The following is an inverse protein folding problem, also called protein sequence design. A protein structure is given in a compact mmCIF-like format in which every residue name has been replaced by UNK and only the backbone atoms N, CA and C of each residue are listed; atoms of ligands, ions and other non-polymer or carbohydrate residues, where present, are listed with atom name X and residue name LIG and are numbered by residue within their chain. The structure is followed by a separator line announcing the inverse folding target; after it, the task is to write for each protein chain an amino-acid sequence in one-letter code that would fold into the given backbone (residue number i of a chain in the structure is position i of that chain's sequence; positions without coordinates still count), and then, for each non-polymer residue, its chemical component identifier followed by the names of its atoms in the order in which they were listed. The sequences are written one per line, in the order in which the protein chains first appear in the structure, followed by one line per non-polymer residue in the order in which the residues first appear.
data_IF_143049504837
#
_entry.id   IF_143049504837
#
_cell.length_a   1.000
_cell.length_b   1.000
_cell.length_c   1.000
_cell.angle_alpha   90.00
_cell.angle_beta   90.00
_cell.angle_gamma   90.00
#
_symmetry.space_group_name_H-M   'P 1'
#
loop_
_entity.id
_entity.type
_entity.pdbx_description
1 polymer ?
#
# COMPACT_ATOMS: atom_id res chain seq x y z
N UNK A 1 15.33 31.62 31.64
CA UNK A 1 15.74 30.80 31.42
C UNK A 1 16.38 30.62 30.13
N UNK A 2 17.17 30.02 29.80
CA UNK A 2 17.65 29.41 28.62
C UNK A 2 16.54 28.71 27.54
N UNK A 3 16.70 29.36 26.61
CA UNK A 3 15.57 28.54 25.22
C UNK A 3 16.57 27.22 25.07
N UNK A 4 15.29 26.05 25.77
CA UNK A 4 16.50 24.34 24.56
C UNK A 4 16.33 23.82 23.63
N UNK A 5 15.11 25.15 22.78
CA UNK A 5 15.18 24.97 21.23
C UNK A 5 15.97 25.78 20.30
N UNK A 6 16.41 24.81 19.57
CA UNK A 6 17.02 23.72 18.99
C UNK A 6 17.45 22.94 19.98
N UNK A 7 17.34 21.98 20.39
CA UNK A 7 18.24 20.79 21.00
C UNK A 7 19.66 20.20 20.85
N UNK A 8 19.36 20.71 19.29
CA UNK A 8 20.56 19.60 18.67
C UNK A 8 21.49 21.17 18.00
N UNK A 9 21.50 22.30 18.74
CA UNK A 9 22.04 23.53 18.10
C UNK A 9 22.40 24.18 19.62
N UNK A 10 23.64 24.58 19.80
CA UNK A 10 23.63 25.43 21.07
C UNK A 10 23.72 27.16 20.22
N UNK A 11 24.32 26.97 19.44
CA UNK A 11 24.24 28.17 18.76
C UNK A 11 23.00 29.05 18.46
N UNK A 12 22.09 28.23 17.93
CA UNK A 12 20.80 28.36 17.93
C UNK A 12 19.73 28.82 18.75
N UNK A 13 20.34 27.81 19.72
CA UNK A 13 19.49 27.68 20.90
C UNK A 13 19.55 29.15 22.14
N UNK A 14 20.87 29.99 21.85
CA UNK A 14 21.65 31.35 22.32
C UNK A 14 21.11 32.28 21.39
N UNK A 15 20.44 32.29 20.14
CA UNK A 15 20.17 33.28 19.40
C UNK A 15 18.68 33.87 20.45
N UNK A 16 18.79 35.35 21.32
CA UNK A 16 17.82 35.75 21.54
C UNK A 16 16.45 36.11 20.27
N UNK A 17 16.64 36.35 19.12
CA UNK A 17 15.51 36.52 18.05
C UNK A 17 14.92 35.49 17.60
N UNK A 18 13.69 35.74 16.67
CA UNK A 18 12.93 34.87 15.91
C UNK A 18 14.00 33.83 15.11
N UNK A 19 14.20 34.48 14.35
CA UNK A 19 15.73 33.68 13.81
C UNK A 19 15.93 32.16 14.14
N UNK A 20 15.95 32.11 15.62
CA UNK A 20 16.53 30.50 16.52
C UNK A 20 15.00 30.13 16.03
N UNK A 21 14.04 30.29 15.68
CA UNK A 21 12.79 29.35 15.38
C UNK A 21 12.74 28.93 13.87
N UNK A 22 12.92 30.05 12.90
CA UNK A 22 13.18 29.44 11.74
C UNK A 22 13.98 28.43 11.38
N UNK A 23 15.36 29.00 11.97
CA UNK A 23 16.70 28.18 11.76
C UNK A 23 16.63 26.88 12.38
N UNK A 24 15.94 26.47 13.36
CA UNK A 24 15.83 25.23 14.18
C UNK A 24 14.71 24.53 13.43
N UNK A 25 13.74 25.08 12.56
CA UNK A 25 13.31 24.40 11.81
C UNK A 25 13.60 23.57 10.53
N UNK A 26 14.33 25.03 9.99
CA UNK A 26 14.92 24.81 8.39
C UNK A 26 16.41 24.25 8.47
N UNK A 27 16.90 23.73 9.88
CA UNK A 27 18.47 22.61 10.15
C UNK A 27 17.71 21.50 10.69
N UNK A 28 16.62 21.10 10.97
CA UNK A 28 16.44 19.89 12.06
C UNK A 28 17.23 17.98 11.27
N UNK A 29 16.96 18.61 9.67
CA UNK A 29 17.28 17.25 8.88
C UNK A 29 18.71 17.20 8.90
N UNK A 30 19.56 18.86 9.06
CA UNK A 30 20.89 18.92 8.56
C UNK A 30 21.16 18.12 9.58
N UNK A 31 21.64 16.76 10.17
CA UNK A 31 21.88 15.51 11.04
C UNK A 31 23.42 16.03 10.99
N UNK A 32 24.26 16.16 10.33
CA UNK A 32 25.93 15.77 10.19
C UNK A 32 26.02 17.22 11.11
N UNK A 33 25.20 18.41 10.72
CA UNK A 33 25.90 19.84 11.47
C UNK A 33 25.41 19.83 13.14
N UNK A 34 24.87 18.83 13.65
CA UNK A 34 24.43 18.69 15.30
C UNK A 34 25.54 18.85 15.74
N UNK A 35 25.06 19.45 17.02
CA UNK A 35 25.97 19.24 17.97
C UNK A 35 26.38 17.77 18.62
N UNK A 36 27.78 17.38 18.60
CA UNK A 36 28.43 16.63 19.28
C UNK A 36 27.50 14.95 18.65
N UNK A 37 27.03 15.11 16.92
CA UNK A 37 27.07 14.21 16.08
C UNK A 37 28.60 13.08 15.48
N UNK A 38 28.23 11.95 15.63
CA UNK A 38 29.44 11.21 15.40
C UNK A 38 28.23 10.41 14.62
N UNK A 39 29.78 9.90 13.62
CA UNK A 39 29.22 8.65 12.64
C UNK A 39 28.10 7.84 12.56
N UNK A 40 28.80 6.88 13.85
CA UNK A 40 27.68 5.99 14.29
C UNK A 40 26.28 6.89 14.97
N UNK A 41 26.20 7.77 15.23
CA UNK A 41 24.80 8.49 15.85
C UNK A 41 24.31 8.76 14.59
N UNK A 42 24.84 9.16 13.37
CA UNK A 42 24.19 9.89 12.03
C UNK A 42 23.10 8.70 11.66
N UNK A 43 24.28 7.37 11.53
CA UNK A 43 23.53 6.24 10.95
C UNK A 43 22.53 6.11 11.31
N UNK A 44 22.80 5.88 12.85
CA UNK A 44 21.08 5.66 13.50
C UNK A 44 20.51 6.29 13.82
N UNK A 45 20.19 7.79 13.90
CA UNK A 45 19.43 8.81 13.68
C UNK A 45 18.69 8.67 11.89
N UNK A 46 19.63 8.02 10.94
CA UNK A 46 19.02 8.49 9.46
C UNK A 46 17.82 6.71 9.51
N UNK A 47 18.41 5.42 10.02
CA UNK A 47 17.58 4.69 10.15
C UNK A 47 16.41 4.62 10.81
N UNK A 48 16.50 5.51 12.18
CA UNK A 48 14.72 5.40 12.71
C UNK A 48 13.92 6.72 12.14
N UNK A 49 15.07 7.47 11.82
CA UNK A 49 13.92 8.35 10.35
C UNK A 49 13.63 7.58 9.30
N UNK A 50 14.29 6.69 8.47
CA UNK A 50 13.43 6.05 7.55
C UNK A 50 12.51 5.38 8.22
N UNK A 51 12.19 4.80 9.69
CA UNK A 51 11.32 4.13 10.08
C UNK A 51 10.18 5.11 9.99
N UNK A 52 10.36 6.40 10.49
CA UNK A 52 9.35 7.69 10.58
C UNK A 52 8.65 7.56 9.43
N UNK A 53 9.42 8.00 8.52
CA UNK A 53 8.80 7.97 6.88
C UNK A 53 8.36 6.50 6.81
N UNK A 54 8.24 5.46 6.97
CA UNK A 54 7.72 4.10 6.36
C UNK A 54 6.06 4.30 7.77
N UNK A 55 6.33 4.85 8.76
CA UNK A 55 5.26 4.72 9.78
C UNK A 55 4.39 6.05 9.11
N UNK A 56 4.62 7.17 8.27
CA UNK A 56 3.83 8.03 7.79
C UNK A 56 3.11 7.28 6.32
N UNK A 57 3.84 7.10 5.37
CA UNK A 57 3.45 6.34 4.45
C UNK A 57 2.25 5.43 4.47
N UNK A 58 2.45 4.29 5.47
CA UNK A 58 1.14 3.34 5.62
C UNK A 58 -0.04 4.13 6.83
N UNK A 59 0.31 5.39 7.42
CA UNK A 59 -0.77 6.33 8.50
C UNK A 59 -1.48 6.56 6.89
N UNK A 60 -0.85 7.14 6.34
CA UNK A 60 -1.46 7.83 4.75
C UNK A 60 -2.51 6.94 4.23
N UNK A 61 -1.82 5.56 3.80
CA UNK A 61 -2.82 4.59 3.08
C UNK A 61 -3.87 4.07 3.75
N UNK A 62 -3.99 4.28 5.04
CA UNK A 62 -4.50 3.81 5.86
C UNK A 62 -5.36 4.72 6.11
N UNK A 63 -5.44 5.49 6.20
CA UNK A 63 -6.54 7.23 6.14
C UNK A 63 -7.39 6.87 5.39
N UNK A 64 -6.80 6.67 3.29
CA UNK A 64 -7.55 6.38 2.62
C UNK A 64 -8.65 5.45 2.50
N UNK A 65 -7.93 4.09 2.39
CA UNK A 65 -8.56 3.10 3.10
C UNK A 65 -9.95 3.47 4.13
N UNK A 66 -10.04 4.58 4.75
CA UNK A 66 -10.86 4.42 6.33
C UNK A 66 -11.86 5.33 5.73
N UNK A 67 -11.24 6.99 5.01
CA UNK A 67 -12.38 7.38 4.64
C UNK A 67 -13.32 6.99 3.52
N UNK A 68 -12.64 6.36 2.38
CA UNK A 68 -13.13 5.17 1.26
C UNK A 68 -14.11 4.78 1.93
N UNK A 69 -14.15 3.91 2.98
CA UNK A 69 -14.82 2.63 4.04
C UNK A 69 -15.85 3.50 4.51
N UNK A 70 -15.77 4.76 4.88
CA UNK A 70 -16.80 5.64 5.92
C UNK A 70 -17.66 6.77 5.05
N UNK A 71 -16.68 6.90 4.06
CA UNK A 71 -17.06 8.10 3.65
C UNK A 71 -17.71 7.84 2.09
N UNK A 72 -17.16 7.11 1.15
CA UNK A 72 -17.44 6.64 -0.04
C UNK A 72 -18.65 5.75 -0.37
N UNK A 73 -18.80 5.32 -1.12
CA UNK A 73 -19.52 4.80 -2.03
C UNK A 73 -18.66 3.31 -3.00
N UNK A 74 -17.55 3.33 -2.13
CA UNK A 74 -16.83 1.77 -2.71
C UNK A 74 -18.01 0.66 -3.27
N UNK A 75 -18.95 -0.03 -2.64
CA UNK A 75 -19.82 -1.10 -3.06
C UNK A 75 -20.72 -0.69 -4.03
N UNK A 76 -21.31 0.55 -4.04
CA UNK A 76 -22.00 1.00 -5.08
C UNK A 76 -21.28 1.29 -6.25
N UNK A 77 -20.49 1.72 -6.10
CA UNK A 77 -19.24 1.99 -7.65
C UNK A 77 -18.78 0.89 -8.40
N UNK A 78 -18.52 -0.17 -7.42
CA UNK A 78 -18.44 -2.05 -7.77
C UNK A 78 -19.44 -2.69 -8.32
N UNK A 79 -20.99 -1.69 -8.11
CA UNK A 79 -22.29 -2.69 -9.54
C UNK A 79 -22.39 -1.91 -10.30
N UNK A 80 -21.66 -0.48 -10.73
CA UNK A 80 -21.70 0.02 -11.45
C UNK A 80 -20.28 0.95 -11.86
N UNK A 81 -19.49 0.02 -12.20
CA UNK A 81 -18.13 1.16 -12.33
C UNK A 81 -18.02 2.15 -13.39
N UNK A 82 -18.65 2.31 -14.58
CA UNK A 82 -18.93 3.03 -15.88
C UNK A 82 -18.98 4.60 -15.37
N UNK A 83 -20.73 4.28 -14.38
CA UNK A 83 -21.71 5.39 -13.79
C UNK A 83 -21.81 5.69 -12.84
N UNK A 84 -21.38 5.31 -11.82
CA UNK A 84 -20.90 5.68 -10.28
C UNK A 84 -19.31 6.64 -10.63
N UNK A 85 -19.39 7.86 -9.83
CA UNK A 85 -18.29 8.72 -9.62
C UNK A 85 -17.84 7.97 -8.21
N UNK A 86 -16.95 7.61 -8.36
CA UNK A 86 -16.00 6.97 -6.52
C UNK A 86 -16.04 8.78 -5.87
N UNK A 87 -16.27 8.39 -4.97
CA UNK A 87 -16.15 9.36 -3.62
C UNK A 87 -14.46 8.87 -2.96
N UNK A 88 -13.86 10.53 -2.75
CA UNK A 88 -12.85 10.40 -1.76
C UNK A 88 -13.01 10.96 -0.39
N UNK A 89 -13.91 11.72 0.04
CA UNK A 89 -14.16 11.79 1.38
C UNK A 89 -15.47 12.81 1.25
N UNK A 90 -16.16 13.37 2.58
CA UNK A 90 -17.38 14.34 2.41
C UNK A 90 -16.31 15.67 2.72
N UNK A 91 -17.21 16.26 2.44
CA UNK A 91 -16.96 18.20 2.48
C UNK A 91 -17.50 18.36 3.88
N UNK A 92 -16.71 19.07 4.78
CA UNK A 92 -17.26 19.70 6.12
C UNK A 92 -16.43 20.95 6.14
N UNK A 93 -17.31 21.86 5.31
CA UNK A 93 -17.08 23.17 5.56
C UNK A 93 -18.29 24.15 5.70
N UNK A 94 -18.09 24.78 7.13
CA UNK A 94 -19.21 25.88 7.28
C UNK A 94 -19.71 26.82 7.15
N UNK A 95 -18.76 27.70 6.07
CA UNK A 95 -19.06 28.53 5.26
C UNK A 95 -19.85 28.28 3.87
N UNK A 96 -20.26 27.05 3.76
CA UNK A 96 -21.44 26.37 2.50
C UNK A 96 -22.71 26.44 2.96
N UNK A 97 -23.13 27.60 1.74
CA UNK A 97 -24.67 27.82 1.91
C UNK A 97 -25.13 26.78 1.00
N UNK A 98 -26.49 26.80 0.75
CA UNK A 98 -27.28 25.82 0.20
C UNK A 98 -27.25 25.47 -1.23
N UNK A 99 -26.63 26.61 -2.13
CA UNK A 99 -25.94 26.03 -3.29
C UNK A 99 -24.88 25.41 -3.55
N UNK A 100 -23.95 25.59 -2.72
CA UNK A 100 -22.57 25.02 -2.21
C UNK A 100 -23.14 23.57 -2.00
N UNK A 101 -23.86 23.23 -1.10
CA UNK A 101 -24.19 22.06 -0.08
C UNK A 101 -25.08 20.76 -1.54
N UNK A 102 -26.24 21.63 -2.46
CA UNK A 102 -26.18 21.17 -3.54
C UNK A 102 -25.35 20.48 -4.66
N UNK A 103 -24.99 21.45 -4.38
CA UNK A 103 -23.52 21.19 -6.26
C UNK A 103 -22.51 20.38 -5.68
N UNK A 104 -22.31 19.78 -4.89
CA UNK A 104 -21.42 18.88 -4.38
C UNK A 104 -22.00 17.61 -3.66
N UNK A 105 -23.13 17.64 -3.28
CA UNK A 105 -24.25 16.28 -3.13
C UNK A 105 -23.98 15.81 -4.07
N UNK A 106 -23.41 14.73 -4.77
CA UNK A 106 -22.59 13.96 -6.18
C UNK A 106 -22.51 12.47 -5.73
N UNK A 107 -22.36 11.87 -6.78
CA UNK A 107 -21.98 10.55 -6.57
C UNK A 107 -22.66 9.28 -5.92
N UNK A 108 -24.33 9.89 -5.68
CA UNK A 108 -25.06 9.21 -4.70
C UNK A 108 -25.38 9.62 -3.41
N UNK A 109 -24.16 10.34 -2.46
CA UNK A 109 -24.10 11.02 -1.21
C UNK A 109 -25.32 11.32 -0.81
N UNK A 110 -25.42 11.28 0.32
CA UNK A 110 -26.43 12.63 1.24
C UNK A 110 -25.88 13.46 1.68
N UNK A 111 -24.44 13.84 1.61
CA UNK A 111 -23.95 15.23 1.57
C UNK A 111 -23.03 15.15 0.63
N UNK A 112 -22.10 16.83 1.07
CA UNK A 112 -21.50 17.48 0.13
C UNK A 112 -19.93 16.11 0.10
N UNK A 113 -19.29 16.34 -1.19
CA UNK A 113 -18.51 15.12 -1.00
C UNK A 113 -17.28 15.46 -1.90
N UNK A 114 -15.84 15.47 -1.93
CA UNK A 114 -15.17 15.06 -3.38
C UNK A 114 -14.86 14.01 -3.89
N UNK A 115 -15.18 13.90 -5.34
CA UNK A 115 -14.78 12.59 -6.03
C UNK A 115 -13.43 12.22 -6.18
N UNK A 116 -12.99 11.10 -6.13
CA UNK A 116 -12.05 10.41 -6.15
C UNK A 116 -11.82 10.52 -7.41
N UNK A 117 -10.13 10.90 -7.92
CA UNK A 117 -9.16 11.26 -8.86
C UNK A 117 -8.03 10.14 -9.01
N UNK A 118 -8.03 9.27 -7.68
CA UNK A 118 -6.60 8.73 -7.79
C UNK A 118 -6.35 7.15 -8.07
N UNK A 119 -7.54 6.69 -8.69
CA UNK A 119 -7.49 5.38 -9.32
C UNK A 119 -7.60 4.31 -7.85
N UNK A 120 -7.74 4.38 -6.59
CA UNK A 120 -7.89 3.81 -5.72
C UNK A 120 -8.54 2.88 -5.58
N UNK A 121 -10.12 2.73 -6.07
CA UNK A 121 -11.38 2.36 -6.40
C UNK A 121 -11.24 1.19 -7.47
N UNK A 122 -10.32 1.39 -8.80
CA UNK A 122 -9.76 0.78 -9.45
C UNK A 122 -9.38 0.09 -9.35
N UNK A 123 -7.90 0.15 -8.04
CA UNK A 123 -6.95 -0.47 -8.17
C UNK A 123 -7.38 -1.59 -7.10
N UNK A 124 -7.93 -1.34 -5.93
CA UNK A 124 -8.56 -1.84 -4.67
C UNK A 124 -9.69 -3.47 -5.01
N UNK A 125 -10.85 -2.74 -6.21
CA UNK A 125 -11.15 -3.33 -6.79
C UNK A 125 -10.68 -4.56 -7.44
N UNK A 126 -9.86 -4.21 -8.54
CA UNK A 126 -9.03 -5.14 -8.96
C UNK A 126 -8.16 -5.96 -8.29
N UNK A 127 -7.80 -5.68 -7.01
CA UNK A 127 -6.94 -6.59 -6.25
C UNK A 127 -7.74 -7.75 -5.25
N UNK A 128 -8.76 -8.01 -5.55
CA UNK A 128 -9.64 -8.25 -4.69
C UNK A 128 -10.87 -7.76 -3.46
N UNK A 129 -10.62 -6.05 -3.39
CA UNK A 129 -11.36 -5.81 -2.49
C UNK A 129 -13.35 -5.72 -2.82
N UNK A 130 -14.04 -5.99 -2.03
CA UNK A 130 -15.33 -5.53 -2.77
C UNK A 130 -16.46 -4.49 -1.47
N UNK A 131 -16.10 -4.74 -0.45
CA UNK A 131 -17.02 -4.47 0.57
C UNK A 131 -15.77 -3.27 1.08
N UNK A 132 -16.88 -2.52 2.30
CA UNK A 132 -16.43 -1.25 2.81
C UNK A 132 -15.92 -2.24 4.47
N UNK A 133 -16.24 -3.77 4.96
CA UNK A 133 -15.53 -4.00 5.71
C UNK A 133 -14.15 -4.68 4.69
N UNK A 134 -14.16 -4.54 3.65
CA UNK A 134 -12.60 -5.26 3.33
C UNK A 134 -11.82 -4.21 3.30
N UNK A 135 -12.26 -2.86 3.16
CA UNK A 135 -11.47 -1.11 3.38
C UNK A 135 -11.17 -1.33 4.80
N UNK A 136 -12.15 -0.99 5.57
CA UNK A 136 -11.70 -0.77 6.77
C UNK A 136 -10.67 -1.82 7.57
N UNK A 137 -11.06 -3.17 7.20
CA UNK A 137 -10.39 -3.85 7.38
C UNK A 137 -8.34 -3.90 7.40
N UNK A 138 -8.07 -3.69 6.35
CA UNK A 138 -7.16 -3.07 5.66
C UNK A 138 -6.30 -1.49 6.26
N UNK A 139 -7.81 -0.97 6.39
CA UNK A 139 -7.18 0.50 7.24
C UNK A 139 -6.80 -0.40 8.62
N UNK A 140 -7.22 -0.44 9.21
CA UNK A 140 -6.90 -0.92 10.68
C UNK A 140 -5.44 -1.78 10.64
N UNK A 141 -5.24 -2.60 9.60
CA UNK A 141 -3.91 -3.70 9.55
C UNK A 141 -2.72 -2.70 9.29
N UNK A 142 -3.04 -1.44 8.07
CA UNK A 142 -2.27 -0.57 7.86
C UNK A 142 -1.73 0.42 9.08
N UNK A 143 -2.53 0.62 9.34
CA UNK A 143 -2.23 1.48 11.23
C UNK A 143 -1.76 0.85 11.99
N UNK A 144 -2.10 -0.47 12.15
CA UNK A 144 -1.10 -1.55 12.92
C UNK A 144 -0.29 -1.62 12.85
N UNK A 145 0.38 -1.71 11.43
CA UNK A 145 1.99 -1.52 10.87
C UNK A 145 2.34 -0.34 10.99
N UNK A 146 1.52 0.67 11.04
CA UNK A 146 2.49 2.16 11.46
C UNK A 146 2.81 2.22 12.68
N UNK A 147 1.87 1.66 13.70
CA UNK A 147 2.44 1.32 14.83
C UNK A 147 3.97 0.70 14.99
N UNK A 148 3.65 -0.23 14.05
CA UNK A 148 5.10 -1.11 13.97
C UNK A 148 6.62 -0.42 14.03
N UNK A 149 6.22 0.28 12.75
CA UNK A 149 7.31 1.48 12.46
C UNK A 149 7.50 2.46 13.28
N UNK A 150 6.69 2.75 13.88
CA UNK A 150 6.66 3.98 14.90
C UNK A 150 7.50 3.43 16.17
N UNK A 151 7.10 2.08 17.02
CA UNK A 151 7.64 1.44 17.69
C UNK A 151 9.47 0.50 17.31
N UNK A 152 9.34 0.30 16.35
CA UNK A 152 10.65 -0.15 15.64
C UNK A 152 12.03 0.97 15.51
N UNK A 153 11.34 2.54 14.87
CA UNK A 153 12.00 3.48 15.11
C UNK A 153 12.72 4.20 16.83
N UNK A 154 11.66 3.90 17.63
CA UNK A 154 12.07 3.92 18.74
C UNK A 154 12.87 3.00 19.63
N UNK A 155 12.36 1.86 19.56
CA UNK A 155 13.52 0.89 19.79
C UNK A 155 14.93 0.71 18.89
N UNK A 156 15.49 0.65 18.06
CA UNK A 156 16.14 0.96 17.81
C UNK A 156 17.24 2.25 17.74
N UNK A 157 17.08 3.34 18.44
CA UNK A 157 17.46 4.50 19.30
C UNK A 157 17.75 3.95 20.57
N UNK A 158 17.27 2.82 20.97
CA UNK A 158 17.74 2.45 22.69
C UNK A 158 19.39 1.98 22.37
N UNK A 159 20.26 2.29 23.46
CA UNK A 159 21.10 1.83 23.73
C UNK A 159 21.44 0.65 23.45
N UNK A 160 20.62 -0.57 23.95
CA UNK A 160 20.93 -2.21 23.70
C UNK A 160 20.16 -2.50 22.11
N UNK A 161 19.74 -1.50 21.75
CA UNK A 161 19.23 -2.36 20.40
C UNK A 161 19.56 -1.30 18.93
N UNK A 162 20.31 -0.50 19.37
CA UNK A 162 21.18 0.78 18.71
C UNK A 162 21.89 -0.03 17.90
N UNK A 163 21.61 -0.55 16.47
CA UNK A 163 23.11 -1.02 15.33
C UNK A 163 24.37 -0.57 15.77
N UNK A 164 25.19 -0.84 15.57
CA UNK A 164 26.71 -0.79 15.43
C UNK A 164 26.97 -0.48 14.26
N UNK A 165 27.85 0.48 13.94
CA UNK A 165 28.38 1.24 12.87
C UNK A 165 28.63 0.38 11.72
N UNK A 166 29.24 -0.89 12.28
CA UNK A 166 29.38 -1.93 11.35
C UNK A 166 28.00 -2.60 10.63
N UNK A 167 27.27 -2.63 11.16
CA UNK A 167 26.33 -3.11 10.95
C UNK A 167 25.54 -2.36 9.35
N UNK A 168 25.54 -1.06 9.65
CA UNK A 168 25.64 -0.28 8.51
C UNK A 168 25.81 -0.37 7.15
N UNK A 169 27.45 -0.09 7.63
CA UNK A 169 28.25 -0.38 6.65
C UNK A 169 28.19 -1.78 6.00
N UNK A 170 27.53 -2.62 6.00
CA UNK A 170 27.99 -4.42 5.43
C UNK A 170 26.79 -4.14 4.54
N UNK A 171 27.15 -3.68 3.34
CA UNK A 171 26.89 -3.32 2.11
C UNK A 171 26.40 -4.35 1.45
N UNK A 172 27.17 -5.75 1.51
CA UNK A 172 26.92 -6.88 0.50
C UNK A 172 25.51 -7.81 1.19
N UNK A 173 25.50 -7.67 2.41
CA UNK A 173 24.38 -8.43 2.93
C UNK A 173 23.23 -7.82 2.94
N UNK A 174 23.27 -6.52 2.93
CA UNK A 174 22.19 -5.64 2.63
C UNK A 174 21.89 -5.21 1.48
N UNK A 175 22.70 -6.06 0.04
CA UNK A 175 21.95 -5.73 -0.86
C UNK A 175 21.64 -7.42 -1.34
N UNK A 176 22.23 -8.39 -0.74
CA UNK A 176 21.49 -9.42 -0.71
C UNK A 176 20.00 -9.48 -0.50
N UNK A 177 19.80 -9.45 0.94
CA UNK A 177 18.06 -9.22 1.50
C UNK A 177 16.94 -8.25 1.40
N UNK A 178 17.92 -6.92 0.78
CA UNK A 178 17.20 -6.28 -0.03
C UNK A 178 16.59 -6.46 -1.60
N UNK A 179 17.46 -7.38 -2.51
CA UNK A 179 16.96 -8.02 -3.61
C UNK A 179 16.25 -8.96 -3.37
N UNK A 180 16.82 -10.11 -2.46
CA UNK A 180 16.05 -11.01 -2.48
C UNK A 180 15.13 -11.10 -1.07
N UNK A 181 15.43 -10.69 -0.65
CA UNK A 181 14.07 -10.80 0.91
C UNK A 181 12.72 -9.62 0.54
N UNK A 182 13.56 -8.47 0.61
CA UNK A 182 12.12 -7.09 0.47
C UNK A 182 11.68 -7.10 -1.24
N UNK A 183 13.00 -7.38 -2.24
CA UNK A 183 12.06 -7.36 -3.92
C UNK A 183 11.30 -9.11 -4.15
N UNK A 184 12.70 -10.05 -4.14
CA UNK A 184 12.40 -11.25 -4.22
C UNK A 184 11.27 -12.02 -3.87
N UNK A 185 11.11 -12.12 -2.25
CA UNK A 185 10.00 -12.41 -1.21
C UNK A 185 9.03 -11.76 -0.99
N UNK A 186 8.45 -10.36 -1.12
CA UNK A 186 7.84 -9.47 -1.47
C UNK A 186 6.85 -9.60 -2.95
N UNK A 187 7.47 -9.56 -3.80
CA UNK A 187 7.05 -10.17 -5.54
C UNK A 187 6.34 -11.25 -5.31
N UNK A 188 6.89 -12.51 -4.55
CA UNK A 188 6.40 -13.80 -4.62
C UNK A 188 5.15 -13.97 -3.87
N UNK A 189 5.05 -13.50 -2.46
CA UNK A 189 3.86 -12.99 -1.83
C UNK A 189 2.94 -11.91 -2.46
N UNK A 190 3.08 -11.06 -3.51
CA UNK A 190 2.22 -10.96 -4.22
C UNK A 190 1.19 -11.33 -5.10
N UNK A 191 2.23 -12.26 -6.00
CA UNK A 191 1.42 -13.14 -6.93
C UNK A 191 0.97 -14.36 -6.09
N UNK A 192 1.23 -14.78 -4.82
CA UNK A 192 0.00 -15.65 -3.77
C UNK A 192 -1.11 -15.22 -3.57
N UNK A 193 -1.08 -13.88 -3.57
CA UNK A 193 -2.80 -12.93 -3.40
C UNK A 193 -2.95 -12.70 -4.76
N UNK A 194 -2.40 -12.38 -5.58
CA UNK A 194 -3.07 -12.20 -7.04
C UNK A 194 -3.52 -14.04 -7.11
N UNK A 195 -3.20 -14.75 -7.04
CA UNK A 195 -3.34 -16.42 -7.42
C UNK A 195 -4.07 -16.91 -6.69
N UNK A 196 -4.55 -16.50 -5.39
CA UNK A 196 -5.12 -17.08 -4.56
C UNK A 196 -6.46 -16.25 -3.95
N UNK A 197 -6.69 -14.76 -4.28
CA UNK A 197 -7.34 -13.46 -3.85
C UNK A 197 -8.45 -12.98 -5.38
N UNK A 198 -7.05 -12.23 -5.59
CA UNK A 198 -7.48 -11.45 -6.89
C UNK A 198 -8.17 -12.11 -8.42
N UNK A 199 -7.33 -12.72 -8.39
CA UNK A 199 -7.92 -13.91 -10.09
C UNK A 199 -9.13 -14.17 -9.88
N UNK A 200 -9.49 -15.22 -8.68
CA UNK A 200 -10.67 -15.97 -8.34
C UNK A 200 -12.28 -14.97 -8.15
N UNK A 201 -11.58 -13.76 -7.51
CA UNK A 201 -12.62 -12.53 -7.33
C UNK A 201 -12.85 -12.04 -8.58
N UNK A 202 -12.23 -11.70 -9.70
CA UNK A 202 -11.64 -11.20 -10.79
C UNK A 202 -13.45 -12.34 -11.95
N UNK A 203 -13.37 -14.04 -11.07
CA UNK A 203 -13.66 -14.62 -11.57
C UNK A 203 -15.41 -14.64 -10.82
N UNK A 204 -15.71 -13.65 -10.38
CA UNK A 204 -16.95 -13.81 -9.13
C UNK A 204 -16.80 -15.18 -8.16
N UNK A 205 -15.77 -15.51 -7.37
CA UNK A 205 -15.56 -16.45 -6.21
C UNK A 205 -15.11 -15.92 -5.11
N UNK A 206 -15.60 -15.42 -4.48
CA UNK A 206 -15.27 -14.83 -3.48
C UNK A 206 -14.13 -15.89 -2.15
N UNK A 207 -12.95 -14.86 -2.12
CA UNK A 207 -11.92 -15.37 -1.56
C UNK A 207 -11.68 -14.90 -0.78
N UNK A 208 -11.55 -15.15 0.77
CA UNK A 208 -11.09 -14.31 1.83
C UNK A 208 -10.55 -14.79 3.23
N UNK A 209 -10.66 -14.26 3.72
CA UNK A 209 -9.62 -14.72 6.04
C UNK A 209 -11.19 -15.87 5.99
N UNK A 210 -11.97 -16.07 5.91
CA UNK A 210 -12.91 -17.01 6.00
C UNK A 210 -12.82 -18.16 5.63
N UNK A 211 -12.35 -18.18 4.38
CA UNK A 211 -12.42 -19.65 3.29
C UNK A 211 -11.21 -19.39 2.66
N UNK A 212 -10.08 -19.02 2.48
CA UNK A 212 -8.50 -19.24 1.39
C UNK A 212 -8.15 -21.00 1.57
N UNK A 213 -8.15 -21.24 3.24
CA UNK A 213 -7.52 -22.44 3.30
C UNK A 213 -8.23 -23.23 2.89
N UNK A 214 -9.42 -23.07 2.00
CA UNK A 214 -10.19 -24.54 1.13
C UNK A 214 -10.41 -23.84 0.15
N UNK A 215 -9.89 -23.17 -0.61
CA UNK A 215 -10.16 -22.58 -2.05
C UNK A 215 -8.77 -22.73 -2.56
N UNK A 216 -9.21 -23.96 -3.95
CA UNK A 216 -8.04 -24.26 -4.69
C UNK A 216 -7.96 -22.80 -5.82
N UNK A 217 -6.77 -22.44 -5.75
CA UNK A 217 -6.95 -21.54 -6.96
C UNK A 217 -6.67 -22.08 -8.54
N UNK A 218 -6.40 -23.21 -8.40
CA UNK A 218 -6.35 -24.17 -9.55
C UNK A 218 -6.65 -25.52 -9.24
N UNK A 219 -7.59 -26.08 -10.55
CA UNK A 219 -8.04 -27.37 -10.80
C UNK A 219 -7.26 -28.20 -9.96
N UNK A 220 -5.82 -28.44 -10.81
CA UNK A 220 -4.77 -29.62 -10.44
C UNK A 220 -4.33 -28.88 -9.04
N UNK A 221 -4.32 -28.29 -8.62
CA UNK A 221 -3.58 -27.69 -7.61
C UNK A 221 -2.32 -27.60 -7.29
N UNK A 222 -1.50 -28.40 -6.98
CA UNK A 222 0.16 -27.88 -6.56
C UNK A 222 0.85 -29.13 -7.55
N UNK A 223 0.21 -30.04 -8.19
CA UNK A 223 0.36 -31.24 -9.16
C UNK A 223 1.61 -30.75 -10.39
N UNK A 224 0.64 -29.58 -11.17
CA UNK A 224 1.84 -29.31 -12.48
C UNK A 224 2.50 -28.17 -11.64
N UNK A 225 3.09 -27.89 -10.62
CA UNK A 225 4.59 -27.17 -9.92
C UNK A 225 5.18 -28.35 -9.17
N UNK A 226 4.62 -29.76 -8.86
CA UNK A 226 5.54 -30.74 -8.20
C UNK A 226 6.15 -31.52 -9.50
N UNK A 227 5.49 -31.23 -10.58
CA UNK A 227 5.73 -32.62 -11.82
C UNK A 227 6.71 -31.67 -12.82
N UNK A 228 6.87 -29.95 -12.57
CA UNK A 228 7.28 -29.24 -14.07
C UNK A 228 6.60 -29.02 -15.03
N UNK A 229 4.91 -29.55 -14.57
CA UNK A 229 4.22 -29.42 -16.10
C UNK A 229 3.81 -28.22 -15.63
N UNK A 230 4.20 -27.21 -15.86
CA UNK A 230 3.79 -25.77 -15.44
C UNK A 230 2.92 -24.97 -16.49
N UNK A 231 3.19 -25.56 -18.15
CA UNK A 231 2.44 -25.06 -18.92
C UNK A 231 0.64 -25.32 -18.69
N UNK A 232 0.47 -26.50 -17.42
CA UNK A 232 -0.81 -26.44 -17.07
C UNK A 232 -1.82 -25.24 -16.27
N UNK A 233 -0.93 -24.52 -15.60
CA UNK A 233 -1.18 -22.92 -15.27
C UNK A 233 -1.81 -22.10 -16.36
N UNK A 234 -1.33 -22.45 -17.48
CA UNK A 234 -1.57 -20.92 -18.45
C UNK A 234 -2.58 -21.78 -19.10
N UNK A 235 -3.37 -23.04 -19.46
CA UNK A 235 -4.28 -23.61 -19.98
C UNK A 235 -5.85 -22.86 -19.86
N UNK A 236 -6.36 -22.90 -20.74
CA UNK A 236 -7.83 -21.63 -20.09
C UNK A 236 -8.01 -20.60 -19.65
N UNK A 237 -7.24 -19.54 -20.22
CA UNK A 237 -7.47 -18.30 -20.25
C UNK A 237 -8.40 -17.94 -20.13
N UNK A 238 -8.42 -16.77 -19.25
CA UNK A 238 -10.16 -15.59 -19.13
C UNK A 238 -9.95 -14.76 -20.98
N UNK A 239 -11.29 -14.99 -21.28
CA UNK A 239 -11.39 -14.55 -23.06
C UNK A 239 -11.52 -13.26 -22.96
N UNK A 240 -11.36 -12.21 -24.64
CA UNK A 240 -11.82 -11.28 -24.37
C UNK A 240 -13.41 -11.06 -24.23
N UNK A 241 -13.98 -11.45 -24.08
CA UNK A 241 -15.64 -11.82 -23.69
C UNK A 241 -15.75 -11.87 -21.81
N UNK A 242 -14.58 -12.17 -21.20
CA UNK A 242 -14.98 -12.36 -19.80
C UNK A 242 -15.22 -10.62 -19.01
N UNK A 243 -16.62 -10.78 -18.45
CA UNK A 243 -17.19 -9.69 -17.59
C UNK A 243 -16.63 -9.54 -16.00
N UNK A 244 -15.67 -9.06 -15.82
CA UNK A 244 -14.75 -8.47 -14.51
C UNK A 244 -15.93 -8.97 -13.44
N UNK A 245 -15.14 -9.73 -12.41
CA UNK A 245 -16.09 -9.88 -11.16
C UNK A 245 -17.31 -10.75 -11.32
N UNK A 246 -17.04 -11.22 -12.28
CA UNK A 246 -18.18 -12.49 -12.88
C UNK A 246 -17.42 -14.04 -13.42
N UNK A 247 -18.16 -14.99 -13.68
CA UNK A 247 -18.28 -15.90 -14.36
C UNK A 247 -17.96 -16.24 -15.59
N UNK A 248 -18.52 -14.50 -16.48
CA UNK A 248 -18.98 -15.10 -17.79
C UNK A 248 -18.13 -14.69 -18.41
N UNK A 249 -17.44 -15.86 -20.03
CA UNK A 249 -16.21 -15.36 -20.52
C UNK A 249 -14.90 -15.90 -19.58
N UNK A 250 -14.98 -16.41 -18.13
CA UNK A 250 -13.42 -16.40 -17.53
C UNK A 250 -12.91 -17.96 -17.43
N UNK A 251 -12.11 -18.01 -17.11
CA UNK A 251 -11.10 -19.38 -17.82
C UNK A 251 -10.61 -19.68 -16.32
N UNK A 252 -9.40 -20.68 -16.33
CA UNK A 252 -9.21 -21.30 -15.19
C UNK A 252 -7.49 -21.03 -15.13
N UNK A 253 -6.92 -20.51 -16.32
CA UNK A 253 -5.37 -20.43 -16.39
C UNK A 253 -5.01 -19.19 -15.05
N UNK A 254 -3.88 -19.21 -13.71
CA UNK A 254 -3.24 -18.70 -13.20
C UNK A 254 -2.37 -17.53 -13.63
N UNK A 255 -1.73 -18.48 -14.15
CA UNK A 255 -0.23 -17.96 -14.98
C UNK A 255 0.13 -17.84 -16.67
N UNK A 256 -0.15 -16.89 -16.87
CA UNK A 256 0.01 -16.65 -18.75
C UNK A 256 0.74 -15.39 -18.88
N UNK A 257 1.01 -15.40 -20.06
CA UNK A 257 2.14 -14.67 -21.23
C UNK A 257 0.73 -13.81 -22.08
N UNK A 258 -0.45 -13.88 -22.07
CA UNK A 258 -1.12 -13.48 -23.40
C UNK A 258 -0.69 -11.99 -23.84
N UNK A 259 -0.64 -10.65 -23.10
CA UNK A 259 -0.15 -9.47 -24.28
C UNK A 259 -1.22 -9.42 -23.83
N UNK A 260 -1.47 -7.57 -24.72
CA UNK A 260 -2.52 -6.62 -23.90
C UNK A 260 -3.59 -6.45 -23.09
N UNK A 261 -4.37 -6.32 -23.05
CA UNK A 261 -5.23 -5.74 -21.90
C UNK A 261 -7.24 -5.82 -22.03
N UNK A 262 -7.21 -6.32 -20.78
CA UNK A 262 -8.35 -6.68 -20.70
C UNK A 262 -9.35 -6.23 -21.25
N UNK A 263 -10.13 -6.47 -22.51
CA UNK A 263 -11.29 -5.26 -22.93
C UNK A 263 -12.28 -4.21 -22.16
N UNK A 264 -12.92 -5.21 -20.83
CA UNK A 264 -13.71 -4.12 -20.12
C UNK A 264 -12.93 -3.32 -19.37
N UNK A 265 -11.49 -3.79 -18.81
CA UNK A 265 -11.37 -2.99 -17.61
C UNK A 265 -10.43 -2.11 -18.17
N UNK A 266 -10.28 -2.14 -19.28
CA UNK A 266 -8.71 -1.36 -20.46
C UNK A 266 -6.73 -1.75 -19.12
N UNK A 267 -7.11 -2.76 -18.29
CA UNK A 267 -5.96 -2.92 -17.46
C UNK A 267 -5.19 -4.33 -18.05
N UNK A 268 -3.73 -4.50 -17.65
CA UNK A 268 -3.58 -5.78 -18.07
C UNK A 268 -4.46 -6.61 -17.25
N UNK A 269 -4.31 -8.29 -17.78
CA UNK A 269 -4.38 -9.51 -17.75
C UNK A 269 -3.71 -9.93 -16.31
N UNK A 270 -4.96 -10.16 -14.99
CA UNK A 270 -4.45 -10.57 -13.97
C UNK A 270 -3.78 -11.77 -13.81
N UNK A 271 -3.48 -12.55 -14.89
CA UNK A 271 -2.86 -13.59 -15.12
C UNK A 271 -1.58 -13.75 -15.59
N UNK A 272 -1.37 -12.23 -16.07
CA UNK A 272 0.12 -12.11 -16.50
C UNK A 272 0.37 -10.94 -15.45
N UNK A 273 -0.41 -10.46 -15.12
CA UNK A 273 0.22 -10.02 -14.03
C UNK A 273 0.56 -10.56 -12.65
N UNK A 274 0.42 -12.09 -12.70
CA UNK A 274 0.48 -12.48 -11.44
C UNK A 274 1.86 -13.90 -12.00
N UNK A 275 2.05 -14.14 -13.58
CA UNK A 275 3.22 -14.63 -14.05
C UNK A 275 4.58 -13.73 -13.64
N UNK A 276 4.12 -12.50 -14.21
CA UNK A 276 5.21 -11.11 -13.83
C UNK A 276 5.79 -11.28 -12.53
N UNK A 277 5.20 -11.07 -11.65
CA UNK A 277 5.28 -10.95 -10.73
C UNK A 277 6.16 -11.84 -9.67
N UNK A 278 5.74 -13.28 -10.01
CA UNK A 278 6.51 -14.78 -10.17
C UNK A 278 8.19 -14.83 -10.39
N UNK A 279 7.72 -14.23 -11.93
CA UNK A 279 8.75 -14.49 -12.67
C UNK A 279 10.53 -13.37 -12.33
N UNK A 280 9.79 -12.10 -11.76
CA UNK A 280 10.61 -10.99 -11.26
C UNK A 280 11.57 -11.57 -9.72
N UNK A 281 10.35 -12.57 -9.05
CA UNK A 281 10.42 -12.80 -7.65
C UNK A 281 11.10 -13.53 -7.52
N UNK A 282 11.75 -14.49 -8.64
CA UNK A 282 12.91 -15.50 -8.54
C UNK A 282 14.13 -15.31 -9.32
N UNK A 283 13.94 -14.30 -9.97
CA UNK A 283 15.34 -13.71 -10.94
C UNK A 283 16.42 -13.04 -10.26
#
# INVERSE_FOLDING_TARGET
MATKFPKFSQGLAQDPTTRRLWFGIATAHDFETHDGMTEEKLYQKIFASHFGQLAIIFLWTSGNLFHVAWQGNFEKWGEDPLHVRPIAHTIWDPHFGQPAVEAFTRGGASAPVNIAYSGVYQWWYTIGMRTNGDLYNGSLFLLFVAGLFLFAGWLHLQPTFAPALSWFKNAESRLNHHLSGLFGVSSLAWTGHLVHVAIPESRGQHVGWDNFLTVLPHPQGLTPFFTGNWAAYAKNPDTAGHIFSTSEGSGEAILTFLGGFHPQTQSLWLTDMAHHHLAIAVT
#
